data_IF_532404773190
#
_entry.id   IF_532404773190
#
_cell.length_a   1.000
_cell.length_b   1.000
_cell.length_c   1.000
_cell.angle_alpha   90.00
_cell.angle_beta   90.00
_cell.angle_gamma   90.00
#
_symmetry.space_group_name_H-M   'P 1'
#
loop_
_entity.id
_entity.type
_entity.pdbx_description
1 polymer ?
#
# COMPACT_ATOMS: atom_id res chain seq x y z
N UNK A 1 -5.59 53.04 22.05
CA UNK A 1 -4.95 51.68 21.37
C UNK A 1 -4.03 51.18 21.75
N UNK A 2 -4.07 49.95 22.68
CA UNK A 2 -2.65 49.13 22.93
C UNK A 2 -2.12 48.74 21.91
N UNK A 3 -0.85 49.12 21.75
CA UNK A 3 -0.02 48.33 20.98
C UNK A 3 0.02 47.13 21.31
N UNK A 4 0.26 45.95 20.60
CA UNK A 4 0.52 45.03 21.08
C UNK A 4 2.25 44.38 20.27
N UNK A 5 2.99 44.36 21.49
CA UNK A 5 3.97 43.93 21.39
C UNK A 5 4.39 42.48 20.86
N UNK A 6 4.35 42.47 19.80
CA UNK A 6 4.99 41.07 18.95
C UNK A 6 6.23 40.17 19.76
N UNK A 7 5.83 39.38 20.88
CA UNK A 7 6.87 38.57 20.99
C UNK A 7 7.23 37.44 19.93
N UNK A 8 8.25 37.99 19.74
CA UNK A 8 9.27 37.10 18.82
C UNK A 8 9.61 35.72 19.02
N UNK A 9 9.04 34.71 18.76
CA UNK A 9 9.26 33.47 19.61
C UNK A 9 10.35 32.99 19.31
N UNK A 10 11.94 33.50 19.85
CA UNK A 10 13.01 32.55 19.57
C UNK A 10 13.08 31.38 19.65
N UNK A 11 13.90 30.33 18.30
CA UNK A 11 13.68 29.15 18.60
C UNK A 11 14.17 28.55 19.43
N UNK A 12 13.67 27.12 20.65
CA UNK A 12 13.54 27.27 21.46
C UNK A 12 12.74 26.42 22.63
N UNK A 13 11.71 27.63 23.11
CA UNK A 13 10.30 27.77 23.80
C UNK A 13 9.68 25.93 23.94
N UNK A 14 10.07 24.73 23.58
CA UNK A 14 9.37 23.81 24.23
C UNK A 14 10.39 22.60 24.38
N UNK A 15 11.50 23.13 24.57
CA UNK A 15 12.45 22.04 25.31
C UNK A 15 12.75 21.72 26.54
N UNK A 16 12.93 20.65 27.28
CA UNK A 16 14.13 20.57 28.20
C UNK A 16 15.41 21.35 28.29
N UNK A 17 15.59 22.16 29.60
CA UNK A 17 16.74 23.11 29.50
C UNK A 17 17.58 22.34 28.77
N UNK A 18 18.59 22.82 27.95
CA UNK A 18 19.30 22.07 26.92
C UNK A 18 21.11 21.94 28.01
N UNK A 19 21.57 20.88 27.88
CA UNK A 19 22.57 20.79 29.06
C UNK A 19 23.46 21.91 28.66
N UNK A 20 24.61 21.77 29.92
CA UNK A 20 25.13 23.14 29.60
C UNK A 20 26.31 23.23 28.92
N UNK A 21 26.80 21.95 28.46
CA UNK A 21 27.60 21.35 27.50
C UNK A 21 27.31 22.16 25.99
N UNK A 22 25.43 22.03 25.82
CA UNK A 22 25.06 22.86 24.80
C UNK A 22 25.11 23.89 24.20
N UNK A 23 24.96 25.45 25.70
CA UNK A 23 24.71 26.60 25.40
C UNK A 23 26.21 26.55 25.06
N UNK A 24 27.32 25.93 25.86
CA UNK A 24 28.50 27.00 25.89
C UNK A 24 28.90 26.41 24.18
N UNK A 25 28.45 25.57 23.84
CA UNK A 25 28.34 25.52 21.90
C UNK A 25 28.02 26.38 21.52
N UNK A 26 26.57 26.62 21.94
CA UNK A 26 25.54 27.75 20.98
C UNK A 26 26.62 29.21 21.21
N UNK A 27 27.17 29.72 22.57
CA UNK A 27 27.94 30.38 22.01
C UNK A 27 28.73 30.78 22.03
N UNK A 28 29.48 29.45 21.69
CA UNK A 28 31.11 29.53 20.76
C UNK A 28 30.90 29.47 19.65
N UNK A 29 29.11 28.83 18.68
CA UNK A 29 29.21 29.35 17.39
C UNK A 29 28.28 30.64 17.66
N UNK A 30 27.76 31.45 17.81
CA UNK A 30 27.60 32.98 17.59
C UNK A 30 29.31 33.59 17.57
N UNK A 31 29.72 33.63 18.62
CA UNK A 31 30.81 34.24 17.97
C UNK A 31 31.63 33.86 17.19
N UNK A 32 32.10 32.67 16.86
CA UNK A 32 31.86 32.25 15.21
C UNK A 32 31.54 32.89 14.43
N UNK A 33 30.42 32.60 14.26
CA UNK A 33 29.49 33.44 13.26
C UNK A 33 29.99 35.04 13.33
N UNK A 34 30.05 35.32 14.28
CA UNK A 34 30.43 37.01 14.11
C UNK A 34 31.43 37.05 13.55
N UNK A 35 32.48 36.47 13.93
CA UNK A 35 33.79 36.50 13.52
C UNK A 35 33.85 36.51 11.84
N UNK A 36 33.74 35.58 12.06
CA UNK A 36 32.99 34.92 9.95
C UNK A 36 32.49 35.86 9.58
N UNK A 37 31.55 36.62 9.87
CA UNK A 37 31.02 37.38 9.25
C UNK A 37 31.83 38.60 8.97
N UNK A 38 32.23 39.03 10.12
CA UNK A 38 33.69 40.06 9.82
C UNK A 38 34.78 39.85 8.68
N UNK A 39 35.34 38.71 8.77
CA UNK A 39 36.27 38.45 7.51
C UNK A 39 35.93 38.41 6.18
N UNK A 40 34.52 37.87 6.09
CA UNK A 40 33.62 37.69 4.85
C UNK A 40 33.20 39.64 4.16
N UNK A 41 32.65 39.95 5.17
CA UNK A 41 32.54 41.57 4.72
C UNK A 41 34.00 42.88 4.73
N UNK A 42 34.15 42.99 5.45
CA UNK A 42 35.51 43.32 5.59
C UNK A 42 36.87 43.01 4.34
N UNK A 43 37.02 41.38 3.94
CA UNK A 43 38.21 41.20 3.73
C UNK A 43 37.16 40.05 2.18
N UNK A 44 36.93 41.03 0.89
CA UNK A 44 36.60 40.48 -0.17
C UNK A 44 37.37 39.00 -0.65
N UNK A 45 38.56 40.00 -0.76
CA UNK A 45 39.84 38.88 -1.47
C UNK A 45 40.70 38.98 -0.07
N UNK A 46 41.64 37.62 -0.44
CA UNK A 46 42.63 37.12 0.46
C UNK A 46 44.03 37.67 -0.13
N UNK A 47 45.00 38.55 0.31
CA UNK A 47 46.38 38.01 -0.09
C UNK A 47 47.01 37.44 0.46
N UNK A 48 48.74 37.57 0.63
CA UNK A 48 49.68 36.89 1.14
C UNK A 48 49.78 36.99 2.71
N UNK A 49 49.49 38.21 3.20
CA UNK A 49 49.29 38.22 4.65
C UNK A 49 48.11 37.88 5.61
N UNK A 50 47.10 37.96 4.97
CA UNK A 50 46.08 37.68 5.17
C UNK A 50 45.68 36.33 5.06
N UNK A 51 45.83 35.27 4.04
CA UNK A 51 45.58 33.84 3.70
C UNK A 51 45.99 33.16 5.01
N UNK A 52 46.57 32.90 5.49
CA UNK A 52 47.36 32.46 6.75
C UNK A 52 46.48 32.55 8.03
N UNK A 53 45.84 33.59 8.40
CA UNK A 53 45.31 33.89 9.16
C UNK A 53 43.66 33.54 8.78
N UNK A 54 43.60 33.47 7.63
CA UNK A 54 42.13 33.33 7.18
C UNK A 54 42.10 31.67 7.19
N UNK A 55 42.92 30.52 6.85
CA UNK A 55 43.53 29.52 7.01
C UNK A 55 43.44 28.98 8.03
N UNK A 56 44.01 29.69 9.09
CA UNK A 56 43.86 29.43 10.99
C UNK A 56 42.14 29.36 11.29
N UNK A 57 41.86 30.73 11.19
CA UNK A 57 40.21 30.58 11.15
C UNK A 57 39.38 29.43 10.57
N UNK A 58 39.57 29.33 9.45
CA UNK A 58 38.60 27.96 8.54
C UNK A 58 39.06 26.67 9.70
N UNK A 59 40.11 26.59 10.11
CA UNK A 59 40.47 25.32 10.89
C UNK A 59 39.59 25.53 11.95
N UNK A 60 39.83 27.05 12.74
CA UNK A 60 39.08 26.68 14.00
C UNK A 60 37.30 26.31 13.46
N UNK A 61 36.85 27.05 13.18
CA UNK A 61 35.44 26.96 12.43
C UNK A 61 35.10 25.38 12.35
N UNK A 62 36.02 24.59 11.27
CA UNK A 62 36.07 23.03 11.00
C UNK A 62 36.17 22.04 12.45
N UNK A 63 37.33 22.51 13.07
CA UNK A 63 37.19 21.93 14.29
C UNK A 63 36.36 21.99 15.13
N UNK A 64 35.52 23.23 15.20
CA UNK A 64 34.79 23.18 16.10
C UNK A 64 33.10 22.81 15.47
N UNK A 65 32.96 22.51 14.35
CA UNK A 65 31.92 21.71 13.50
C UNK A 65 32.08 20.60 13.78
N UNK A 66 33.05 19.68 13.72
CA UNK A 66 33.56 18.28 14.39
C UNK A 66 33.18 18.30 15.99
N UNK A 67 33.64 19.22 16.74
CA UNK A 67 33.19 18.87 17.87
C UNK A 67 31.67 19.08 18.05
N UNK A 68 30.91 19.68 17.46
CA UNK A 68 29.45 19.54 17.76
C UNK A 68 28.62 18.36 17.34
N UNK A 69 29.49 18.10 16.20
CA UNK A 69 28.75 16.55 15.87
C UNK A 69 29.22 15.30 16.79
N UNK A 70 30.30 15.76 17.26
CA UNK A 70 30.70 14.76 18.22
C UNK A 70 30.07 14.55 19.41
N UNK A 71 29.74 15.87 19.69
CA UNK A 71 29.10 15.66 21.09
C UNK A 71 27.32 15.34 20.73
N UNK A 72 26.88 15.61 19.84
CA UNK A 72 25.59 15.32 19.15
C UNK A 72 25.24 13.74 19.01
N UNK A 73 26.02 13.22 18.91
CA UNK A 73 26.30 12.02 18.48
C UNK A 73 26.30 11.07 19.91
N UNK A 74 27.45 11.37 20.53
CA UNK A 74 27.19 11.35 22.33
C UNK A 74 26.10 11.34 23.01
N UNK A 75 25.87 12.33 22.60
CA UNK A 75 23.75 12.78 23.45
C UNK A 75 22.81 11.78 23.22
N UNK A 76 23.51 11.55 21.51
CA UNK A 76 22.30 10.91 20.84
C UNK A 76 22.25 9.42 20.82
N UNK A 77 23.36 8.76 21.10
CA UNK A 77 23.75 7.43 21.34
C UNK A 77 22.89 6.50 22.12
N UNK A 78 22.77 6.58 23.51
CA UNK A 78 22.10 6.15 24.61
C UNK A 78 20.58 6.55 24.19
N UNK A 79 20.34 7.11 23.86
CA UNK A 79 18.59 7.81 23.17
C UNK A 79 18.11 6.34 22.26
N UNK A 80 19.31 6.42 21.13
CA UNK A 80 19.17 5.54 20.06
C UNK A 80 19.25 3.88 20.52
N UNK A 81 19.97 3.94 21.93
CA UNK A 81 20.28 2.29 22.25
C UNK A 81 18.93 2.51 22.90
N UNK A 82 18.10 3.00 24.05
CA UNK A 82 17.07 2.84 24.54
C UNK A 82 16.12 2.60 23.60
N UNK A 83 16.00 3.53 22.38
CA UNK A 83 15.13 3.13 21.17
C UNK A 83 14.87 2.07 20.68
N UNK A 84 16.29 1.14 20.24
CA UNK A 84 16.66 -0.03 20.09
C UNK A 84 16.21 -1.41 21.15
N UNK A 85 16.60 -1.12 22.43
CA UNK A 85 16.08 -2.06 23.01
C UNK A 85 14.62 -1.92 23.77
N UNK A 86 13.63 -1.12 23.78
CA UNK A 86 12.46 -1.07 23.48
C UNK A 86 11.73 -1.56 22.20
N UNK A 87 12.43 -1.48 21.48
CA UNK A 87 11.79 -1.77 19.66
C UNK A 87 12.52 -3.41 19.53
N UNK A 88 13.42 -3.42 20.38
CA UNK A 88 14.01 -5.36 20.74
C UNK A 88 12.69 -5.75 21.59
N UNK A 89 12.18 -5.63 22.60
CA UNK A 89 11.42 -6.25 23.24
C UNK A 89 9.69 -6.60 22.89
N UNK A 90 9.35 -5.34 22.23
CA UNK A 90 8.03 -5.50 21.24
C UNK A 90 8.29 -6.31 20.21
N UNK A 91 9.02 -6.41 19.65
CA UNK A 91 9.71 -6.91 18.41
C UNK A 91 9.32 -8.32 19.43
N UNK A 92 10.29 -8.81 20.01
CA UNK A 92 10.13 -10.11 20.89
C UNK A 92 9.01 -10.85 20.72
N UNK A 93 8.22 -9.67 21.24
CA UNK A 93 6.44 -10.43 21.98
C UNK A 93 5.72 -10.55 20.24
N UNK A 94 5.74 -9.87 19.39
CA UNK A 94 5.56 -9.97 17.88
C UNK A 94 5.92 -11.19 17.30
N UNK A 95 7.24 -11.40 16.98
CA UNK A 95 7.99 -12.66 16.66
C UNK A 95 7.27 -13.83 17.77
N UNK A 96 6.99 -13.77 19.01
CA UNK A 96 6.62 -15.27 19.82
C UNK A 96 5.47 -15.39 18.89
N UNK A 97 3.98 -14.24 18.85
CA UNK A 97 3.20 -14.52 18.27
C UNK A 97 2.85 -15.01 16.89
N UNK A 98 3.54 -14.26 15.81
CA UNK A 98 3.86 -14.51 14.48
C UNK A 98 3.52 -16.18 13.64
N UNK A 99 4.18 -17.38 14.28
CA UNK A 99 4.13 -18.61 14.39
C UNK A 99 2.07 -18.52 14.78
N UNK A 100 1.55 -18.96 15.49
CA UNK A 100 0.68 -18.94 16.36
C UNK A 100 -0.64 -17.94 15.18
N UNK A 101 -0.12 -16.80 14.68
CA UNK A 101 -0.92 -16.27 13.97
C UNK A 101 -0.83 -16.44 12.80
N UNK A 102 0.11 -17.11 12.06
CA UNK A 102 0.31 -17.63 10.78
C UNK A 102 -0.48 -18.86 10.86
N UNK A 103 -0.48 -19.70 11.85
CA UNK A 103 -0.87 -21.60 11.72
C UNK A 103 -2.66 -21.31 12.00
N UNK A 104 -2.89 -20.08 12.57
CA UNK A 104 -4.68 -19.98 12.94
C UNK A 104 -5.06 -19.57 11.78
N UNK A 105 -4.31 -18.49 10.68
CA UNK A 105 -4.99 -18.06 9.50
C UNK A 105 -4.88 -18.95 8.65
N UNK A 106 -3.69 -20.03 8.03
CA UNK A 106 -3.59 -21.14 7.42
C UNK A 106 -4.65 -22.24 7.99
N UNK A 107 -5.21 -22.26 8.90
CA UNK A 107 -6.27 -23.07 9.19
C UNK A 107 -8.11 -22.87 9.18
N UNK A 108 -7.92 -20.92 8.85
CA UNK A 108 -9.27 -20.36 8.69
C UNK A 108 -9.56 -20.53 6.91
N UNK A 109 -8.12 -20.56 6.46
CA UNK A 109 -8.18 -20.13 5.13
C UNK A 109 -8.55 -21.83 4.48
N UNK A 110 -8.35 -22.90 5.05
CA UNK A 110 -8.63 -23.85 4.88
C UNK A 110 -10.56 -24.00 4.97
N UNK A 111 -10.78 -23.90 6.26
CA UNK A 111 -11.93 -23.48 6.32
C UNK A 111 -13.02 -22.60 5.55
N UNK A 112 -12.76 -21.66 5.33
CA UNK A 112 -12.53 -20.66 4.17
C UNK A 112 -13.09 -21.35 2.76
N UNK A 113 -12.02 -21.83 2.62
CA UNK A 113 -12.24 -23.11 1.47
C UNK A 113 -13.46 -23.67 1.17
N UNK A 114 -13.10 -24.87 2.13
CA UNK A 114 -14.05 -25.66 2.74
C UNK A 114 -15.88 -25.00 2.29
N UNK A 115 -16.06 -24.40 2.99
CA UNK A 115 -17.06 -23.65 2.90
C UNK A 115 -17.56 -23.10 1.83
N UNK A 116 -16.37 -22.31 0.46
CA UNK A 116 -16.66 -21.93 -0.20
C UNK A 116 -17.04 -22.85 -1.17
N UNK A 117 -16.30 -24.45 -1.42
CA UNK A 117 -16.67 -25.40 -1.89
C UNK A 117 -18.14 -26.15 -1.40
N UNK A 118 -18.20 -26.16 -0.16
CA UNK A 118 -20.05 -26.62 0.36
C UNK A 118 -21.00 -25.57 -0.55
N UNK A 119 -20.79 -23.93 -0.45
CA UNK A 119 -21.87 -23.17 -0.90
C UNK A 119 -21.74 -23.62 -2.76
N UNK A 120 -20.74 -23.40 -3.37
CA UNK A 120 -20.50 -23.83 -5.00
C UNK A 120 -21.43 -25.33 -5.31
N UNK A 121 -20.95 -26.40 -4.27
CA UNK A 121 -22.13 -27.79 -4.73
C UNK A 121 -23.50 -27.57 -4.34
N UNK A 122 -24.01 -26.68 -3.22
CA UNK A 122 -25.19 -26.44 -3.25
C UNK A 122 -25.88 -25.39 -4.29
N UNK A 123 -25.25 -24.30 -4.81
CA UNK A 123 -25.51 -23.48 -5.63
C UNK A 123 -25.60 -24.21 -6.99
N UNK A 124 -24.64 -25.34 -7.27
CA UNK A 124 -24.59 -26.13 -8.53
C UNK A 124 -26.00 -27.08 -8.62
N UNK A 125 -26.18 -27.87 -7.48
CA UNK A 125 -27.72 -27.91 -6.68
C UNK A 125 -28.76 -27.36 -7.39
N UNK A 126 -28.91 -26.32 -6.72
CA UNK A 126 -30.04 -25.57 -6.71
C UNK A 126 -30.32 -24.75 -8.17
N UNK A 127 -29.33 -24.73 -8.99
CA UNK A 127 -29.05 -24.29 -10.15
C UNK A 127 -30.02 -25.44 -11.34
N UNK A 128 -29.20 -26.91 -10.67
CA UNK A 128 -30.05 -27.51 -11.72
C UNK A 128 -31.59 -27.99 -11.39
N UNK A 129 -31.86 -27.53 -9.95
CA UNK A 129 -33.43 -27.68 -9.60
C UNK A 129 -33.99 -26.47 -10.26
N UNK A 130 -33.45 -25.17 -10.07
CA UNK A 130 -34.43 -24.40 -10.82
C UNK A 130 -34.13 -24.24 -12.34
N UNK A 131 -33.38 -25.22 -12.89
CA UNK A 131 -33.48 -25.49 -14.71
C UNK A 131 -34.37 -26.65 -14.98
N UNK A 132 -34.81 -27.44 -13.62
CA UNK A 132 -35.53 -28.53 -14.11
C UNK A 132 -36.98 -27.99 -14.13
N UNK A 133 -37.40 -27.22 -12.73
CA UNK A 133 -38.78 -26.27 -12.50
C UNK A 133 -38.70 -25.45 -13.75
N UNK A 134 -37.88 -25.08 -14.37
CA UNK A 134 -37.83 -24.08 -15.11
C UNK A 134 -38.60 -24.54 -17.16
N UNK A 135 -38.16 -25.82 -17.05
CA UNK A 135 -38.05 -26.88 -17.99
C UNK A 135 -39.60 -27.00 -18.05
N UNK A 136 -40.19 -27.84 -16.43
CA UNK A 136 -41.28 -28.27 -16.31
C UNK A 136 -42.77 -26.80 -16.77
N UNK A 137 -42.32 -25.36 -15.90
CA UNK A 137 -43.12 -24.58 -15.94
C UNK A 137 -43.31 -24.52 -17.51
N UNK A 138 -42.39 -24.40 -18.46
CA UNK A 138 -42.78 -24.31 -19.94
C UNK A 138 -43.25 -24.82 -20.48
N UNK A 139 -42.99 -26.36 -20.09
CA UNK A 139 -43.94 -27.22 -21.05
C UNK A 139 -45.51 -27.02 -20.34
N UNK A 140 -45.82 -26.60 -19.16
CA UNK A 140 -46.74 -26.62 -18.65
C UNK A 140 -47.30 -25.32 -19.15
N UNK A 141 -47.09 -23.79 -19.48
CA UNK A 141 -47.11 -23.45 -19.95
C UNK A 141 -47.67 -23.21 -21.73
N UNK A 142 -46.76 -23.93 -22.30
CA UNK A 142 -47.58 -24.95 -23.73
C UNK A 142 -48.57 -25.39 -24.03
N UNK A 143 -48.95 -26.15 -22.89
CA UNK A 143 -49.97 -27.25 -22.62
C UNK A 143 -51.00 -26.15 -22.35
N UNK A 144 -50.92 -25.41 -21.50
CA UNK A 144 -52.00 -24.18 -20.94
C UNK A 144 -52.64 -23.93 -22.22
N UNK A 145 -51.36 -23.28 -23.31
CA UNK A 145 -51.27 -22.54 -24.19
C UNK A 145 -52.14 -23.28 -25.77
N UNK A 146 -51.70 -24.49 -25.50
CA UNK A 146 -51.98 -25.53 -26.78
C UNK A 146 -53.79 -25.98 -26.33
N UNK A 147 -54.44 -25.80 -24.89
CA UNK A 147 -55.53 -26.17 -24.58
C UNK A 147 -56.46 -25.01 -24.53
N UNK A 148 -56.08 -23.77 -24.52
CA UNK A 148 -56.31 -22.49 -24.78
C UNK A 148 -56.69 -22.26 -26.33
N UNK A 149 -55.74 -22.36 -27.21
CA UNK A 149 -55.98 -22.42 -28.44
C UNK A 149 -56.80 -23.26 -29.37
N UNK A 150 -57.05 -24.53 -28.94
CA UNK A 150 -57.73 -25.72 -29.24
C UNK A 150 -59.42 -25.58 -28.71
N UNK A 151 -59.19 -24.54 -27.74
CA UNK A 151 -60.74 -24.11 -26.83
C UNK A 151 -61.48 -22.95 -27.59
N UNK A 152 -60.32 -22.01 -28.18
CA UNK A 152 -60.99 -21.11 -29.44
C UNK A 152 -61.16 -21.53 -30.63
N UNK A 153 -60.50 -22.24 -31.20
CA UNK A 153 -60.76 -22.93 -32.23
C UNK A 153 -62.31 -23.83 -32.85
N UNK A 154 -62.86 -24.23 -31.33
CA UNK A 154 -64.03 -24.85 -31.33
C UNK A 154 -63.44 -26.08 -31.72
N UNK A 155 -62.64 -26.60 -31.29
CA UNK A 155 -62.43 -28.11 -32.18
C UNK A 155 -61.95 -29.16 -31.00
N UNK A 156 -62.33 -28.54 -29.35
CA UNK A 156 -62.31 -29.67 -28.68
C UNK A 156 -63.84 -29.30 -27.53
N UNK A 157 -64.24 -29.77 -26.98
CA UNK A 157 -65.19 -30.28 -26.06
C UNK A 157 -64.66 -30.19 -24.44
N UNK A 158 -63.68 -29.52 -24.40
CA UNK A 158 -63.01 -29.27 -23.49
C UNK A 158 -63.77 -28.20 -22.48
N UNK A 159 -64.47 -28.23 -21.18
CA UNK A 159 -65.35 -27.19 -20.46
C UNK A 159 -64.11 -26.12 -19.65
N UNK A 160 -65.14 -25.20 -20.06
CA UNK A 160 -64.15 -23.80 -19.56
C UNK A 160 -63.17 -24.03 -18.53
N UNK A 161 -63.81 -24.40 -17.57
CA UNK A 161 -63.11 -25.21 -15.91
C UNK A 161 -61.92 -26.25 -16.42
N UNK A 162 -61.58 -26.79 -17.42
CA UNK A 162 -60.48 -27.88 -17.82
C UNK A 162 -59.36 -26.62 -17.91
N UNK A 163 -59.85 -25.62 -19.28
CA UNK A 163 -58.64 -24.82 -19.43
C UNK A 163 -58.17 -23.63 -18.37
N UNK A 164 -58.92 -23.25 -17.27
CA UNK A 164 -58.78 -22.58 -16.56
C UNK A 164 -58.15 -23.17 -15.52
N UNK A 165 -57.96 -24.75 -15.17
CA UNK A 165 -57.21 -25.35 -14.65
C UNK A 165 -55.89 -25.82 -14.88
N UNK A 166 -55.90 -25.45 -16.25
CA UNK A 166 -54.52 -26.09 -16.88
C UNK A 166 -53.42 -24.56 -16.71
N UNK A 167 -54.56 -23.19 -16.59
CA UNK A 167 -53.91 -22.36 -16.68
C UNK A 167 -53.31 -22.39 -15.30
N UNK A 168 -54.22 -22.40 -14.10
CA UNK A 168 -53.19 -21.96 -12.86
C UNK A 168 -52.50 -23.26 -12.13
N UNK A 169 -52.35 -24.39 -13.04
CA UNK A 169 -51.13 -25.31 -12.92
C UNK A 169 -50.05 -24.58 -13.47
N UNK A 170 -50.12 -24.34 -14.53
CA UNK A 170 -48.69 -23.40 -14.96
C UNK A 170 -48.78 -22.21 -14.26
N UNK A 171 -49.22 -21.52 -14.24
CA UNK A 171 -49.04 -20.06 -13.22
C UNK A 171 -48.14 -20.59 -11.44
N UNK A 172 -48.90 -21.75 -11.25
CA UNK A 172 -48.23 -22.02 -10.12
C UNK A 172 -46.63 -23.34 -10.19
N UNK A 173 -46.70 -23.51 -11.05
CA UNK A 173 -45.10 -24.01 -11.75
C UNK A 173 -44.22 -22.76 -12.43
N UNK A 174 -44.79 -21.93 -13.06
CA UNK A 174 -44.08 -20.32 -12.82
C UNK A 174 -43.85 -19.89 -11.83
N UNK A 175 -44.37 -19.59 -11.15
CA UNK A 175 -44.25 -18.88 -9.54
C UNK A 175 -42.91 -19.89 -8.66
N UNK A 176 -43.28 -21.31 -8.72
CA UNK A 176 -42.41 -22.33 -8.30
C UNK A 176 -40.91 -21.87 -8.80
N UNK A 177 -40.56 -22.21 -9.85
CA UNK A 177 -39.42 -22.07 -10.93
C UNK A 177 -39.06 -20.49 -10.63
N UNK A 178 -39.59 -19.30 -11.08
CA UNK A 178 -39.38 -18.21 -10.16
C UNK A 178 -38.57 -17.86 -8.77
N UNK A 179 -38.99 -18.70 -7.68
CA UNK A 179 -38.59 -18.82 -6.71
C UNK A 179 -37.42 -19.41 -6.35
N UNK A 180 -37.60 -20.69 -7.19
CA UNK A 180 -35.97 -21.51 -7.26
C UNK A 180 -35.34 -20.78 -7.84
N UNK A 181 -35.21 -20.19 -8.54
CA UNK A 181 -34.45 -19.24 -9.80
C UNK A 181 -33.89 -17.70 -8.76
N UNK A 182 -34.85 -17.27 -8.08
CA UNK A 182 -34.26 -16.25 -7.12
C UNK A 182 -33.42 -16.62 -5.50
N UNK A 183 -33.59 -17.76 -5.37
CA UNK A 183 -32.82 -19.04 -4.16
C UNK A 183 -31.30 -18.92 -5.17
N UNK A 184 -31.23 -19.53 -6.07
CA UNK A 184 -29.98 -19.64 -6.72
C UNK A 184 -29.37 -18.05 -7.29
N UNK A 185 -30.05 -17.35 -7.35
CA UNK A 185 -29.36 -15.76 -7.67
C UNK A 185 -28.86 -15.33 -6.43
N UNK A 186 -29.66 -15.35 -5.17
CA UNK A 186 -28.90 -15.39 -4.11
C UNK A 186 -27.88 -15.70 -3.17
N UNK A 187 -27.78 -17.52 -3.81
CA UNK A 187 -26.72 -18.14 -3.55
C UNK A 187 -25.86 -17.70 -4.05
N UNK A 188 -25.05 -17.13 -5.12
CA UNK A 188 -24.23 -17.13 -6.29
C UNK A 188 -23.62 -15.59 -5.91
N UNK A 189 -24.09 -14.28 -5.37
CA UNK A 189 -23.67 -13.39 -5.13
C UNK A 189 -23.20 -13.48 -3.25
N UNK A 190 -23.62 -14.58 -2.76
CA UNK A 190 -23.04 -14.37 -1.16
C UNK A 190 -21.79 -15.16 -1.16
N UNK A 191 -21.06 -14.21 -0.73
CA UNK A 191 -19.65 -15.27 -0.14
C UNK A 191 -19.63 -15.52 1.34
N UNK A 192 -19.24 -16.46 1.50
CA UNK A 192 -18.85 -17.08 3.16
C UNK A 192 -17.99 -16.48 3.85
N UNK A 193 -18.03 -16.11 4.72
CA UNK A 193 -18.09 -14.74 5.81
C UNK A 193 -17.69 -15.63 7.11
N UNK A 194 -16.85 -15.73 8.01
CA UNK A 194 -16.82 -16.00 9.86
C UNK A 194 -16.99 -14.57 10.03
N UNK A 195 -17.93 -14.48 11.01
CA UNK A 195 -18.02 -12.89 11.69
C UNK A 195 -17.48 -13.63 12.79
N UNK A 196 -16.36 -13.07 13.79
CA UNK A 196 -15.81 -13.24 14.82
C UNK A 196 -16.87 -12.45 16.14
N UNK A 197 -16.87 -13.01 17.36
CA UNK A 197 -17.94 -12.62 18.15
C UNK A 197 -17.37 -11.08 18.88
N UNK A 198 -16.42 -10.33 18.38
CA UNK A 198 -15.53 -8.88 18.34
C UNK A 198 -16.23 -8.30 17.75
N UNK A 199 -16.77 -8.78 16.49
CA UNK A 199 -17.84 -7.80 15.53
C UNK A 199 -16.74 -7.97 13.93
N UNK A 200 -15.66 -8.28 13.98
CA UNK A 200 -15.19 -8.43 12.87
C UNK A 200 -14.93 -9.74 12.37
N UNK A 201 -15.78 -9.34 10.34
CA UNK A 201 -15.67 -10.24 9.55
C UNK A 201 -14.39 -10.57 8.84
N UNK A 202 -14.05 -11.84 8.79
CA UNK A 202 -13.22 -12.45 8.14
C UNK A 202 -13.64 -13.28 6.63
N UNK A 203 -13.02 -12.97 5.38
CA UNK A 203 -13.20 -13.66 4.45
C UNK A 203 -11.72 -13.86 3.31
N UNK A 204 -12.12 -14.83 2.12
CA UNK A 204 -11.08 -14.89 1.32
C UNK A 204 -10.67 -13.43 0.40
N UNK A 205 -9.48 -13.03 0.40
CA UNK A 205 -9.39 -12.13 -0.29
C UNK A 205 -8.44 -12.85 -1.78
N UNK A 206 -8.39 -12.23 -2.68
CA UNK A 206 -8.20 -12.82 -4.42
C UNK A 206 -7.04 -11.66 -4.18
N UNK A 207 -5.88 -12.15 -4.28
CA UNK A 207 -4.43 -11.46 -4.86
C UNK A 207 -4.11 -11.90 -6.17
N UNK A 208 -3.77 -11.08 -7.19
CA UNK A 208 -3.54 -10.97 -8.49
C UNK A 208 -1.52 -11.07 -8.19
N UNK A 209 -0.89 -12.09 -8.80
CA UNK A 209 0.53 -12.26 -8.42
C UNK A 209 0.67 -12.32 -10.48
N UNK A 210 1.80 -11.18 -10.49
CA UNK A 210 2.38 -11.49 -11.97
C UNK A 210 3.54 -12.35 -11.83
N UNK A 211 3.92 -13.45 -13.10
CA UNK A 211 5.24 -13.57 -13.50
C UNK A 211 5.39 -13.08 -14.61
N UNK A 212 7.11 -13.15 -14.24
CA UNK A 212 7.79 -12.52 -15.59
C UNK A 212 8.09 -13.87 -16.30
N UNK A 213 7.09 -13.62 -17.75
CA UNK A 213 8.11 -14.78 -18.39
C UNK A 213 8.92 -14.98 -19.42
N UNK A 214 9.10 -13.39 -19.73
CA UNK A 214 10.19 -13.21 -20.58
C UNK A 214 11.13 -11.69 -19.78
N UNK A 215 12.29 -11.92 -19.66
CA UNK A 215 13.09 -11.08 -18.85
C UNK A 215 13.18 -9.69 -19.95
N UNK A 216 13.26 -9.92 -21.04
CA UNK A 216 13.88 -8.93 -22.20
C UNK A 216 12.63 -8.29 -22.27
N UNK A 217 11.30 -8.92 -22.70
CA UNK A 217 10.16 -7.99 -23.10
C UNK A 217 9.81 -7.26 -21.93
N UNK A 218 9.98 -7.65 -20.81
CA UNK A 218 9.08 -7.20 -19.53
C UNK A 218 10.18 -5.74 -19.62
N UNK A 219 11.53 -5.84 -19.69
CA UNK A 219 12.34 -4.30 -19.64
C UNK A 219 11.88 -3.79 -20.91
N UNK A 220 11.47 -4.41 -21.80
CA UNK A 220 11.26 -3.16 -23.38
C UNK A 220 9.95 -2.28 -22.59
N UNK A 221 8.95 -3.77 -21.83
CA UNK A 221 7.82 -2.50 -21.75
C UNK A 221 7.73 -1.75 -20.49
N UNK A 222 8.55 -2.03 -19.35
CA UNK A 222 9.13 -0.85 -18.62
C UNK A 222 10.29 0.46 -18.89
N UNK A 223 10.63 0.33 -20.61
CA UNK A 223 12.03 0.96 -20.43
C UNK A 223 11.49 2.35 -19.98
N UNK A 224 10.06 2.92 -20.03
CA UNK A 224 10.07 4.54 -19.84
C UNK A 224 9.88 4.66 -18.28
N UNK A 225 9.57 3.78 -17.48
CA UNK A 225 9.11 3.51 -16.14
C UNK A 225 10.15 4.71 -15.19
N UNK A 226 9.68 4.81 -14.57
CA UNK A 226 10.60 5.98 -13.86
C UNK A 226 11.44 5.33 -12.88
N UNK A 227 10.90 4.70 -12.14
CA UNK A 227 11.88 3.48 -11.41
C UNK A 227 13.05 2.84 -11.76
N UNK A 228 12.76 2.20 -12.76
CA UNK A 228 13.65 1.92 -13.98
C UNK A 228 14.78 2.38 -14.44
N UNK A 229 14.40 3.95 -14.73
CA UNK A 229 15.44 4.31 -15.08
C UNK A 229 16.42 5.00 -14.27
N UNK A 230 15.44 5.43 -12.60
CA UNK A 230 16.43 5.69 -11.19
C UNK A 230 17.49 4.36 -11.08
N UNK A 231 16.68 2.91 -11.56
CA UNK A 231 17.96 2.36 -11.17
C UNK A 231 18.97 2.22 -12.25
N UNK A 232 18.87 2.64 -13.39
CA UNK A 232 19.77 2.70 -14.33
C UNK A 232 20.45 3.99 -13.93
N UNK A 233 20.38 5.07 -14.03
CA UNK A 233 20.91 6.40 -13.23
C UNK A 233 22.07 5.59 -12.36
N UNK A 234 21.35 4.90 -11.42
CA UNK A 234 22.48 4.91 -10.05
C UNK A 234 23.41 3.68 -10.46
N UNK A 235 23.19 3.00 -11.49
CA UNK A 235 24.64 2.06 -12.13
C UNK A 235 25.37 2.78 -12.75
N UNK A 236 24.93 3.73 -13.67
CA UNK A 236 25.41 5.08 -14.14
C UNK A 236 26.39 5.86 -13.46
N UNK A 237 25.90 6.28 -12.31
CA UNK A 237 26.72 7.37 -11.15
C UNK A 237 27.79 6.37 -10.68
N UNK A 238 27.12 4.81 -10.43
CA UNK A 238 27.77 4.04 -9.92
C UNK A 238 30.05 3.94 -10.75
N UNK A 239 29.40 3.84 -12.23
CA UNK A 239 30.68 3.52 -13.20
C UNK A 239 31.11 4.93 -13.46
N UNK A 240 30.45 5.88 -13.02
CA UNK A 240 31.25 7.55 -12.81
C UNK A 240 31.98 7.64 -11.70
N UNK A 241 32.07 6.83 -10.56
CA UNK A 241 32.68 6.85 -9.44
C UNK A 241 34.19 5.74 -9.68
N UNK A 242 33.87 5.00 -10.19
CA UNK A 242 34.89 3.71 -10.51
C UNK A 242 36.06 4.00 -11.15
N UNK A 243 37.42 4.32 -10.71
CA UNK A 243 38.88 5.10 -11.56
C UNK A 243 38.99 3.97 -12.68
N UNK A 244 38.29 2.94 -12.98
CA UNK A 244 38.71 1.99 -14.31
C UNK A 244 37.84 2.27 -15.07
N UNK A 245 36.71 2.63 -14.83
CA UNK A 245 35.31 2.73 -16.00
C UNK A 245 35.29 4.37 -15.71
N UNK A 246 35.76 5.04 -15.48
CA UNK A 246 36.04 6.95 -15.57
C UNK A 246 35.80 7.46 -17.13
N UNK A 247 36.68 6.57 -17.65
CA UNK A 247 37.29 7.15 -19.08
C UNK A 247 37.28 6.14 -20.16
N UNK A 248 36.16 5.10 -19.75
CA UNK A 248 35.40 3.63 -20.88
C UNK A 248 33.83 5.10 -21.34
N UNK A 249 33.89 4.52 -22.74
CA UNK A 249 33.03 5.10 -23.36
C UNK A 249 32.06 3.91 -23.45
N UNK A 250 30.64 4.30 -22.73
CA UNK A 250 29.45 3.55 -22.80
C UNK A 250 28.75 4.29 -23.43
N UNK A 251 27.85 3.99 -24.76
CA UNK A 251 26.86 4.44 -25.14
C UNK A 251 25.41 4.91 -24.47
N UNK A 252 25.40 5.85 -24.37
CA UNK A 252 24.30 6.53 -23.88
C UNK A 252 24.72 7.36 -22.08
N UNK A 253 26.08 7.08 -22.20
CA UNK A 253 26.63 7.68 -20.86
C UNK A 253 27.54 8.59 -20.70
N UNK A 254 27.25 9.70 -20.09
CA UNK A 254 28.44 10.97 -20.32
C UNK A 254 28.71 11.15 -18.98
N UNK A 255 30.18 11.12 -18.72
CA UNK A 255 30.80 11.58 -17.43
C UNK A 255 31.84 12.59 -17.40
N UNK A 256 31.22 13.56 -16.48
CA UNK A 256 32.19 15.33 -16.25
C UNK A 256 32.55 15.24 -14.75
N UNK A 257 34.13 16.05 -14.75
CA UNK A 257 34.45 16.52 -13.36
C UNK A 257 34.87 17.72 -13.08
N UNK A 258 34.56 17.92 -11.72
CA UNK A 258 34.41 19.25 -11.32
C UNK A 258 34.97 19.32 -9.94
N UNK A 259 36.20 20.24 -9.68
CA UNK A 259 37.00 20.30 -8.38
C UNK A 259 36.68 21.33 -7.53
N UNK A 260 35.94 21.36 -6.33
CA UNK A 260 35.80 22.19 -5.40
C UNK A 260 36.67 21.85 -3.94
N UNK A 261 36.94 22.87 -3.35
CA UNK A 261 37.00 22.85 -2.04
C UNK A 261 36.13 22.99 -1.01
#
# INVERSE_FOLDING_TARGET
MQAATEATAEIGHNQPEHSEEFQQLLDRAKALKETGNKWINERPEFNDETAPKANSFLEQLTKFSKIVEATRKAEKEPILQQGRELDARFKALTEALSPIVKTMKERMTVYLKEQDRLRREEEERVRAEAQKKENEAKEAARIAREAEENANAGENVGTDTDVVALQAEADAKIEEAQATAAQAEQLAQTKPKVQGDMGNARGLKTYWKATITDPDKAVDHFKGHPDLIAVVQKLADGLARSPASRHQEIPGIEITSEERV
#
